data_IF_820850801907
#
_entry.id   IF_820850801907
#
_cell.length_a   1.000
_cell.length_b   1.000
_cell.length_c   1.000
_cell.angle_alpha   90.00
_cell.angle_beta   90.00
_cell.angle_gamma   90.00
#
_symmetry.space_group_name_H-M   'P 1'
#
loop_
_entity.id
_entity.type
_entity.pdbx_description
1 polymer ?
#
# COMPACT_ATOMS: atom_id res chain seq x y z
N UNK A 1 44.65 18.18 -68.87
CA UNK A 1 44.52 18.35 -67.20
C UNK A 1 43.13 18.84 -66.66
N UNK A 2 42.35 18.43 -66.20
CA UNK A 2 41.00 19.28 -66.19
C UNK A 2 41.47 19.22 -64.52
N UNK A 3 41.12 19.97 -63.73
CA UNK A 3 40.71 20.23 -62.58
C UNK A 3 39.66 20.44 -61.87
N UNK A 4 38.51 19.54 -61.33
CA UNK A 4 37.44 19.40 -60.50
C UNK A 4 37.13 21.09 -59.93
N UNK A 5 35.83 21.53 -59.87
CA UNK A 5 35.35 22.42 -59.01
C UNK A 5 34.53 22.38 -58.21
N UNK A 6 35.17 22.22 -56.60
CA UNK A 6 34.60 22.04 -55.58
C UNK A 6 33.58 22.82 -55.15
N UNK A 7 32.25 22.39 -55.24
CA UNK A 7 31.14 23.03 -54.76
C UNK A 7 31.08 22.94 -53.55
N UNK A 8 31.11 24.19 -52.46
CA UNK A 8 31.31 24.94 -51.08
C UNK A 8 29.80 24.86 -51.06
N UNK A 9 29.18 24.30 -50.69
CA UNK A 9 27.52 24.48 -50.16
C UNK A 9 27.85 25.20 -48.82
N UNK A 10 27.59 26.59 -48.85
CA UNK A 10 27.48 27.60 -47.63
C UNK A 10 26.05 27.05 -46.97
N UNK A 11 25.90 26.38 -45.77
CA UNK A 11 24.89 26.20 -45.11
C UNK A 11 24.29 27.40 -44.22
N UNK A 12 23.56 28.20 -44.74
CA UNK A 12 22.73 29.67 -44.53
C UNK A 12 22.61 29.29 -43.06
N UNK A 13 23.24 30.23 -42.24
CA UNK A 13 22.84 29.85 -40.63
C UNK A 13 21.05 30.33 -40.03
N UNK A 14 20.74 29.44 -39.74
CA UNK A 14 19.13 29.13 -39.38
C UNK A 14 19.03 30.77 -38.44
N UNK A 15 18.31 31.89 -39.12
CA UNK A 15 18.13 33.20 -38.71
C UNK A 15 17.59 33.16 -36.98
N UNK A 16 18.60 33.46 -36.02
CA UNK A 16 17.63 33.73 -34.63
C UNK A 16 17.07 35.10 -34.54
N UNK A 17 16.01 34.91 -33.89
CA UNK A 17 14.97 35.90 -33.79
C UNK A 17 14.96 36.50 -32.42
N UNK A 18 14.52 37.52 -32.46
CA UNK A 18 14.36 38.54 -31.01
C UNK A 18 12.89 38.36 -30.38
N UNK A 19 12.81 38.15 -28.91
CA UNK A 19 11.35 37.87 -28.40
C UNK A 19 10.76 39.02 -28.67
N UNK A 20 10.81 40.42 -29.33
CA UNK A 20 9.39 41.06 -29.96
C UNK A 20 8.87 40.44 -31.13
N UNK A 21 9.45 39.21 -31.62
CA UNK A 21 9.12 38.78 -33.28
C UNK A 21 7.75 37.80 -32.42
N UNK A 22 7.46 37.60 -31.49
CA UNK A 22 6.88 37.00 -31.13
C UNK A 22 4.92 37.41 -31.11
N UNK A 23 4.39 35.99 -32.16
CA UNK A 23 2.57 36.57 -32.37
C UNK A 23 2.76 35.51 -31.85
N UNK A 24 1.36 35.54 -30.72
CA UNK A 24 0.59 34.84 -30.12
C UNK A 24 -1.04 34.66 -30.67
N UNK A 25 -1.33 33.99 -31.13
CA UNK A 25 -2.71 33.43 -31.62
C UNK A 25 -2.90 32.84 -31.01
N UNK A 26 -5.18 32.95 -30.74
CA UNK A 26 -6.01 32.48 -29.85
C UNK A 26 -6.32 31.90 -28.68
N UNK A 27 -5.28 32.76 -27.94
CA UNK A 27 -5.39 33.12 -26.84
C UNK A 27 -7.02 34.05 -25.80
N UNK A 28 -7.44 33.76 -25.15
CA UNK A 28 -9.04 34.40 -24.95
C UNK A 28 -8.35 34.47 -23.14
N UNK A 29 -8.23 34.05 -22.11
CA UNK A 29 -8.19 34.51 -20.90
C UNK A 29 -6.68 34.76 -20.24
N UNK A 30 -5.25 33.84 -21.17
CA UNK A 30 -4.20 33.89 -20.33
C UNK A 30 -3.47 35.29 -21.59
N UNK A 31 -2.91 35.97 -20.69
CA UNK A 31 -2.34 37.59 -21.33
C UNK A 31 -1.42 36.97 -22.40
N UNK A 32 -1.27 37.51 -23.57
CA UNK A 32 -0.02 37.43 -24.45
C UNK A 32 0.98 37.85 -24.00
N UNK A 33 1.34 38.07 -23.17
CA UNK A 33 2.65 38.68 -22.43
C UNK A 33 3.02 37.44 -21.35
N UNK A 34 2.18 36.77 -20.64
CA UNK A 34 2.21 36.17 -19.69
C UNK A 34 3.35 34.35 -20.99
N UNK A 35 2.13 34.38 -22.08
CA UNK A 35 2.55 33.26 -23.10
C UNK A 35 4.22 33.45 -23.59
N UNK A 36 4.40 35.09 -23.96
CA UNK A 36 5.74 35.33 -24.57
C UNK A 36 6.33 35.07 -23.14
N UNK A 37 6.59 35.16 -22.25
CA UNK A 37 7.63 35.16 -20.97
C UNK A 37 7.95 33.58 -20.37
N UNK A 38 7.49 32.72 -21.37
CA UNK A 38 7.76 31.31 -21.45
C UNK A 38 8.95 30.67 -22.10
N UNK A 39 9.18 32.14 -23.01
CA UNK A 39 10.12 32.20 -24.41
C UNK A 39 11.42 32.99 -24.56
N UNK A 40 12.16 32.28 -23.01
CA UNK A 40 13.39 33.21 -22.82
C UNK A 40 14.67 33.19 -23.87
N UNK A 41 15.02 34.15 -24.16
CA UNK A 41 15.76 34.58 -25.27
C UNK A 41 17.20 34.72 -24.73
N UNK A 42 17.74 33.96 -25.35
CA UNK A 42 20.10 33.84 -25.14
C UNK A 42 20.27 35.30 -25.42
N UNK A 43 21.78 35.05 -25.16
CA UNK A 43 22.70 36.39 -25.19
C UNK A 43 22.53 36.63 -26.18
N UNK A 44 22.32 37.61 -26.87
CA UNK A 44 22.06 38.76 -27.63
C UNK A 44 20.38 38.83 -28.19
N UNK A 45 19.80 38.63 -27.40
CA UNK A 45 18.19 38.78 -27.54
C UNK A 45 17.76 37.62 -28.47
N UNK A 46 18.02 36.25 -28.45
CA UNK A 46 17.77 35.95 -29.82
C UNK A 46 17.22 34.34 -29.43
N UNK A 47 16.52 33.56 -30.20
CA UNK A 47 15.49 32.27 -29.78
C UNK A 47 16.41 31.25 -30.81
N UNK A 48 16.99 30.55 -30.44
CA UNK A 48 17.48 29.32 -31.17
C UNK A 48 16.43 28.15 -30.84
N UNK A 49 16.64 26.82 -32.07
CA UNK A 49 15.18 25.89 -32.16
C UNK A 49 15.66 25.29 -30.62
N UNK A 50 16.41 25.47 -29.53
CA UNK A 50 16.44 24.62 -28.36
C UNK A 50 15.69 25.34 -27.61
N UNK A 51 15.84 26.72 -27.23
CA UNK A 51 14.96 27.99 -26.45
C UNK A 51 13.61 27.66 -26.94
N UNK A 52 12.77 27.61 -28.04
CA UNK A 52 11.84 27.63 -28.45
C UNK A 52 11.16 26.32 -28.17
N UNK A 53 11.84 25.13 -28.16
CA UNK A 53 11.60 23.79 -27.70
C UNK A 53 11.39 24.35 -26.20
N UNK A 54 11.95 24.82 -24.98
CA UNK A 54 12.02 24.61 -23.94
C UNK A 54 10.66 25.71 -23.71
N UNK A 55 10.75 26.65 -24.50
CA UNK A 55 9.58 27.34 -24.13
C UNK A 55 8.04 26.99 -24.45
N UNK A 56 8.22 25.61 -25.55
CA UNK A 56 6.72 25.19 -26.06
C UNK A 56 6.65 24.24 -24.70
N UNK A 57 7.72 23.12 -24.29
CA UNK A 57 7.58 22.85 -23.11
C UNK A 57 6.96 23.32 -21.75
N UNK A 58 7.36 24.07 -21.26
CA UNK A 58 7.27 24.76 -20.07
C UNK A 58 5.45 25.49 -20.63
N UNK A 59 4.53 25.95 -21.41
CA UNK A 59 3.76 26.21 -21.24
C UNK A 59 3.23 24.86 -21.44
N UNK A 60 3.46 23.74 -22.30
CA UNK A 60 2.49 22.62 -22.08
C UNK A 60 2.41 22.43 -20.68
N UNK A 61 3.67 22.43 -19.54
CA UNK A 61 3.61 22.03 -18.23
C UNK A 61 2.44 22.61 -17.85
N UNK A 62 2.76 24.12 -17.88
CA UNK A 62 1.85 24.93 -16.78
C UNK A 62 -0.20 24.25 -17.01
N UNK A 63 -0.59 23.44 -17.97
CA UNK A 63 -1.47 22.69 -17.86
C UNK A 63 -2.85 23.65 -18.49
N UNK A 64 -2.46 25.30 -18.71
CA UNK A 64 -3.27 25.64 -19.11
C UNK A 64 -3.77 26.07 -20.65
N UNK A 65 -3.03 24.93 -21.06
CA UNK A 65 -3.74 24.66 -23.09
C UNK A 65 -3.81 23.39 -23.42
N UNK A 66 -4.61 22.94 -24.04
CA UNK A 66 -5.04 22.24 -24.45
C UNK A 66 -4.64 21.64 -25.94
N UNK A 67 -3.65 22.79 -26.43
CA UNK A 67 -2.59 22.31 -27.81
C UNK A 67 -1.87 23.59 -27.64
N UNK A 68 -0.82 23.46 -27.84
CA UNK A 68 -0.08 24.74 -28.38
C UNK A 68 1.02 24.20 -29.29
N UNK A 69 0.84 25.00 -30.70
CA UNK A 69 1.54 24.76 -31.87
C UNK A 69 2.08 26.18 -32.10
N UNK A 70 3.52 26.06 -32.69
CA UNK A 70 4.85 27.07 -32.86
C UNK A 70 5.20 26.81 -34.62
N UNK A 71 4.98 27.75 -35.18
CA UNK A 71 5.37 28.09 -36.55
C UNK A 71 5.89 29.27 -36.55
N UNK A 72 7.29 29.41 -37.57
CA UNK A 72 7.95 30.51 -38.50
C UNK A 72 7.05 30.90 -39.73
N UNK A 73 6.62 32.28 -39.49
CA UNK A 73 6.21 32.72 -40.75
C UNK A 73 6.71 34.04 -41.09
N UNK A 74 7.38 34.38 -42.16
CA UNK A 74 7.88 35.81 -42.52
C UNK A 74 8.80 35.94 -41.34
N UNK A 75 9.58 35.21 -40.42
CA UNK A 75 10.82 35.86 -39.91
C UNK A 75 10.28 36.02 -38.28
N UNK A 76 8.83 35.78 -38.27
CA UNK A 76 8.65 35.77 -36.76
C UNK A 76 8.17 34.36 -36.18
N UNK A 77 8.14 34.52 -34.90
CA UNK A 77 7.45 33.20 -33.95
C UNK A 77 6.11 32.96 -33.86
N UNK A 78 5.01 32.27 -34.61
CA UNK A 78 3.57 32.20 -34.17
C UNK A 78 3.32 31.69 -33.39
N UNK A 79 3.34 31.38 -32.17
CA UNK A 79 2.08 30.88 -31.41
C UNK A 79 0.96 30.69 -30.90
N UNK A 80 0.31 29.43 -31.90
CA UNK A 80 -1.21 29.10 -31.59
C UNK A 80 -1.49 28.61 -30.69
N UNK A 81 -2.37 28.78 -29.04
CA UNK A 81 -2.63 28.52 -28.46
C UNK A 81 -3.89 28.02 -28.07
N UNK A 82 -4.33 26.72 -27.80
CA UNK A 82 -6.08 26.90 -27.24
C UNK A 82 -5.80 26.19 -25.73
N UNK A 83 -6.71 27.40 -25.23
CA UNK A 83 -7.15 27.41 -23.58
C UNK A 83 -7.51 26.04 -22.97
N UNK A 84 -7.28 25.06 -22.17
CA UNK A 84 -7.74 24.52 -21.76
C UNK A 84 -9.07 25.38 -20.98
N UNK A 85 -10.26 24.64 -21.12
CA UNK A 85 -11.57 25.58 -20.36
C UNK A 85 -11.41 25.46 -19.14
N UNK A 86 -11.93 25.93 -18.31
CA UNK A 86 -12.13 26.64 -16.89
C UNK A 86 -13.49 25.31 -16.21
N UNK A 87 -13.09 24.81 -14.80
CA UNK A 87 -14.29 23.81 -13.78
C UNK A 87 -14.81 24.84 -13.65
N UNK A 88 -16.84 24.97 -14.17
CA UNK A 88 -17.80 25.67 -13.58
C UNK A 88 -17.94 25.18 -12.22
N UNK A 89 -17.94 23.40 -12.53
CA UNK A 89 -18.68 23.28 -11.25
C UNK A 89 -18.18 21.24 -11.06
N UNK A 90 -18.05 20.83 -10.00
CA UNK A 90 -17.38 19.62 -9.44
C UNK A 90 -18.68 19.10 -8.86
N UNK A 91 -18.99 17.54 -9.67
CA UNK A 91 -20.30 16.79 -8.99
C UNK A 91 -20.09 15.51 -8.83
N UNK A 92 -21.00 15.44 -8.05
CA UNK A 92 -20.57 13.81 -7.83
C UNK A 92 -21.73 12.82 -8.15
N UNK A 93 -22.12 11.90 -8.50
CA UNK A 93 -23.73 10.83 -8.94
C UNK A 93 -23.26 9.49 -8.51
N UNK A 94 -24.59 9.00 -7.70
CA UNK A 94 -24.34 7.32 -7.73
C UNK A 94 -23.53 7.15 -6.15
N UNK A 95 -22.76 7.54 -5.93
CA UNK A 95 -21.85 7.60 -4.53
C UNK A 95 -22.98 7.69 -3.41
N UNK A 96 -23.65 6.30 -2.71
CA UNK A 96 -24.49 6.66 -1.91
C UNK A 96 -23.62 5.80 -0.57
N UNK A 97 -22.52 5.51 -0.54
CA UNK A 97 -21.74 5.26 0.76
C UNK A 97 -20.85 6.02 1.10
N UNK A 98 -20.70 7.06 -0.01
CA UNK A 98 -19.08 7.64 0.55
C UNK A 98 -20.04 9.32 0.38
N UNK A 99 -20.05 10.17 1.20
CA UNK A 99 -20.44 12.03 0.93
C UNK A 99 -19.38 12.65 -0.42
N UNK A 100 -20.23 13.53 -0.38
CA UNK A 100 -19.81 14.29 -1.42
C UNK A 100 -18.45 15.57 -0.99
N UNK A 101 -18.75 15.48 0.34
CA UNK A 101 -17.46 16.62 1.25
C UNK A 101 -16.20 15.34 0.85
N UNK A 102 -16.37 13.99 1.26
CA UNK A 102 -15.46 13.84 1.13
C UNK A 102 -14.76 13.04 -0.13
N UNK A 103 -14.93 12.92 -0.70
CA UNK A 103 -14.94 13.31 -2.22
C UNK A 103 -14.08 14.01 -2.60
N UNK A 104 -15.00 15.11 -2.40
CA UNK A 104 -14.46 16.53 -2.70
C UNK A 104 -13.02 16.78 -2.18
N UNK A 105 -12.87 16.71 -1.43
CA UNK A 105 -11.31 16.87 -0.51
C UNK A 105 -10.34 15.73 -1.06
N UNK A 106 -10.71 14.59 -1.66
CA UNK A 106 -9.61 13.82 -1.94
C UNK A 106 -9.08 14.22 -3.84
N UNK A 107 -10.17 14.21 -4.71
CA UNK A 107 -10.11 15.32 -5.83
C UNK A 107 -9.58 16.62 -5.94
N UNK A 108 -8.59 16.50 -6.96
CA UNK A 108 -7.72 17.98 -7.30
C UNK A 108 -8.28 18.89 -7.93
N UNK A 109 -8.96 18.04 -8.68
CA UNK A 109 -10.05 19.26 -9.75
C UNK A 109 -10.85 19.97 -9.11
N UNK A 110 -10.88 21.35 -8.84
CA UNK A 110 -11.47 22.33 -8.41
C UNK A 110 -12.55 23.40 -9.22
N UNK A 111 -13.44 23.89 -8.36
CA UNK A 111 -14.00 24.98 -9.67
C UNK A 111 -13.34 26.27 -9.71
N UNK A 112 -13.26 26.85 -10.73
CA UNK A 112 -12.06 27.91 -11.17
C UNK A 112 -11.00 27.05 -11.58
N UNK A 113 -10.71 26.19 -11.26
CA UNK A 113 -9.62 25.40 -11.84
C UNK A 113 -9.54 25.53 -13.61
N UNK A 114 -8.50 24.88 -14.00
CA UNK A 114 -8.14 25.04 -15.49
C UNK A 114 -8.19 23.36 -15.70
N UNK A 115 -9.55 23.00 -16.71
CA UNK A 115 -9.65 21.82 -17.00
C UNK A 115 -8.25 20.86 -17.24
N UNK A 116 -7.78 19.79 -16.55
CA UNK A 116 -6.94 19.02 -17.13
C UNK A 116 -7.41 17.38 -17.14
N UNK A 117 -6.97 17.22 -18.59
CA UNK A 117 -7.84 16.04 -18.72
C UNK A 117 -6.90 14.38 -17.92
N UNK A 118 -5.46 14.15 -18.54
CA UNK A 118 -4.64 13.51 -16.87
C UNK A 118 -5.27 13.94 -15.32
N UNK A 119 -5.58 15.18 -15.13
CA UNK A 119 -6.47 15.41 -13.86
C UNK A 119 -7.41 14.47 -13.18
N UNK A 120 -8.08 15.12 -14.19
CA UNK A 120 -9.47 14.01 -14.31
C UNK A 120 -9.77 12.58 -14.10
N UNK A 121 -8.43 12.20 -15.07
CA UNK A 121 -8.28 10.72 -14.80
C UNK A 121 -7.50 10.56 -13.48
N UNK A 122 -6.71 11.04 -13.11
CA UNK A 122 -6.30 10.77 -11.53
C UNK A 122 -7.18 11.00 -10.84
N UNK A 123 -8.16 11.63 -10.32
CA UNK A 123 -9.21 11.65 -9.53
C UNK A 123 -10.14 11.01 -9.40
N UNK A 124 -10.21 10.46 -11.31
CA UNK A 124 -11.36 9.28 -10.72
C UNK A 124 -10.52 8.18 -10.32
N UNK A 125 -9.49 7.81 -10.57
CA UNK A 125 -8.33 6.73 -9.90
C UNK A 125 -8.32 6.84 -8.12
N UNK A 126 -8.33 8.42 -7.55
CA UNK A 126 -8.40 8.40 -6.16
C UNK A 126 -9.58 8.08 -5.71
N UNK A 127 -11.33 8.74 -6.50
CA UNK A 127 -12.21 8.60 -6.11
C UNK A 127 -12.48 6.88 -5.90
N UNK A 128 -12.04 5.80 -6.81
CA UNK A 128 -12.12 4.81 -7.07
C UNK A 128 -11.40 4.03 -5.58
N UNK A 129 -9.79 4.53 -5.29
CA UNK A 129 -9.04 4.03 -4.33
C UNK A 129 -10.20 3.98 -3.29
N UNK A 130 -10.53 5.20 -2.59
CA UNK A 130 -11.57 5.39 -1.39
C UNK A 130 -12.62 4.22 -1.44
N UNK A 131 -13.06 3.82 -2.61
CA UNK A 131 -14.09 2.45 -2.16
C UNK A 131 -13.24 1.51 -2.39
N UNK A 132 -12.41 1.38 -2.93
CA UNK A 132 -11.04 0.02 -2.72
C UNK A 132 -11.31 -0.44 -1.24
N UNK A 133 -10.82 0.94 -0.60
CA UNK A 133 -9.96 0.66 0.82
C UNK A 133 -11.57 0.28 1.73
N UNK A 134 -12.73 0.56 1.21
CA UNK A 134 -14.03 0.73 2.04
C UNK A 134 -14.32 -1.33 1.34
N UNK A 135 -13.50 -2.36 0.57
CA UNK A 135 -13.68 -3.44 0.17
C UNK A 135 -14.95 -3.21 -0.67
N UNK A 136 -14.42 -2.49 -1.57
CA UNK A 136 -15.26 -2.17 -3.34
C UNK A 136 -14.71 -2.25 -4.03
N UNK A 137 -14.17 -3.46 -4.46
CA UNK A 137 -13.02 -3.31 -5.73
C UNK A 137 -13.54 -3.70 -7.04
N UNK A 138 -14.94 -3.80 -7.38
CA UNK A 138 -15.52 -3.56 -8.34
C UNK A 138 -15.98 -2.16 -8.39
N UNK A 139 -15.50 -1.29 -7.71
CA UNK A 139 -16.54 0.50 -8.12
C UNK A 139 -15.92 0.55 -9.71
N UNK A 140 -16.78 1.08 -10.57
CA UNK A 140 -15.99 1.89 -11.61
C UNK A 140 -16.43 3.84 -11.08
N UNK A 141 -15.74 4.46 -11.83
CA UNK A 141 -15.70 5.75 -11.86
C UNK A 141 -15.56 6.65 -13.23
N UNK A 142 -16.68 6.81 -13.42
CA UNK A 142 -16.90 7.71 -14.97
C UNK A 142 -16.97 8.92 -15.06
N UNK A 143 -15.97 9.87 -15.42
CA UNK A 143 -15.82 11.43 -15.47
C UNK A 143 -16.52 12.14 -16.64
N UNK A 144 -17.11 12.90 -16.49
CA UNK A 144 -17.99 13.04 -17.21
C UNK A 144 -18.21 14.95 -17.78
N UNK A 145 -17.60 15.32 -18.42
CA UNK A 145 -17.54 16.84 -18.77
C UNK A 145 -18.13 17.46 -19.97
N UNK A 146 -19.42 18.46 -19.22
CA UNK A 146 -20.41 19.14 -19.82
C UNK A 146 -19.82 20.15 -20.15
N UNK A 147 -20.02 20.79 -21.28
CA UNK A 147 -19.59 22.18 -21.77
C UNK A 147 -19.95 22.85 -21.77
N UNK A 148 -20.16 24.14 -21.21
CA UNK A 148 -20.60 25.38 -20.80
C UNK A 148 -20.51 26.31 -21.45
N UNK A 149 -20.92 27.61 -21.89
CA UNK A 149 -20.84 28.98 -22.57
C UNK A 149 -19.34 29.34 -22.07
N UNK A 150 -18.58 30.34 -23.16
CA UNK A 150 -17.68 30.97 -22.25
C UNK A 150 -16.57 30.13 -21.80
N UNK A 151 -16.11 28.64 -22.49
CA UNK A 151 -15.07 27.82 -22.09
C UNK A 151 -15.33 27.23 -20.88
N UNK A 152 -15.93 27.30 -20.58
CA UNK A 152 -16.44 26.57 -19.06
C UNK A 152 -16.85 24.97 -19.20
N UNK A 153 -16.30 24.32 -17.85
CA UNK A 153 -16.53 23.00 -18.39
C UNK A 153 -17.65 22.43 -17.09
N UNK A 154 -18.68 21.77 -17.17
CA UNK A 154 -18.91 21.19 -15.84
C UNK A 154 -18.26 19.98 -15.50
N UNK A 155 -18.12 19.08 -14.99
CA UNK A 155 -17.48 17.94 -14.47
C UNK A 155 -17.99 17.54 -13.13
N UNK A 156 -18.58 16.30 -13.85
CA UNK A 156 -19.55 14.87 -13.03
C UNK A 156 -18.59 13.76 -13.08
N UNK A 157 -18.50 13.06 -11.88
CA UNK A 157 -17.99 11.57 -11.52
C UNK A 157 -18.92 10.73 -11.39
N UNK A 158 -19.61 9.87 -12.12
CA UNK A 158 -20.32 8.88 -11.90
C UNK A 158 -19.92 7.93 -11.44
N UNK A 159 -20.11 7.64 -10.44
CA UNK A 159 -19.92 6.58 -9.34
C UNK A 159 -20.99 5.12 -9.52
N UNK A 160 -20.32 3.92 -10.00
CA UNK A 160 -21.05 2.85 -9.51
C UNK A 160 -20.31 2.05 -8.91
N UNK A 161 -20.59 2.44 -7.73
CA UNK A 161 -20.53 1.35 -6.12
C UNK A 161 -19.89 -0.09 -6.37
N UNK A 162 -20.35 -0.63 -7.09
CA UNK A 162 -20.42 -1.80 -6.88
C UNK A 162 -20.35 -2.63 -5.29
N UNK A 163 -20.75 -4.29 -5.33
CA UNK A 163 -21.23 -4.78 -3.70
C UNK A 163 -19.45 -4.43 -3.06
N UNK A 164 -19.90 -4.86 -2.17
CA UNK A 164 -18.37 -5.32 -1.31
C UNK A 164 -17.88 -6.92 -2.10
N UNK A 165 -16.45 -6.83 -2.51
CA UNK A 165 -15.87 -7.87 -2.64
C UNK A 165 -15.46 -8.76 -1.79
N UNK A 166 -15.79 -10.11 -2.25
CA UNK A 166 -15.69 -11.02 -1.18
C UNK A 166 -14.37 -12.16 -1.61
N UNK A 167 -14.35 -12.93 -0.84
CA UNK A 167 -12.73 -13.93 -1.22
C UNK A 167 -13.68 -14.72 -1.79
N UNK A 168 -13.69 -15.30 -2.87
CA UNK A 168 -14.03 -16.35 -3.87
C UNK A 168 -13.48 -17.68 -3.67
N UNK A 169 -12.17 -17.73 -3.51
CA UNK A 169 -10.98 -19.17 -3.32
C UNK A 169 -10.49 -19.09 -2.00
N UNK A 170 -10.09 -19.69 -1.41
CA UNK A 170 -8.67 -19.70 -0.06
C UNK A 170 -8.08 -21.20 -0.80
N UNK A 171 -6.92 -20.99 -0.65
CA UNK A 171 -5.92 -22.37 -1.18
C UNK A 171 -4.45 -21.99 -0.52
N UNK A 172 -4.06 -23.22 -0.41
CA UNK A 172 -2.72 -23.86 0.44
C UNK A 172 -2.23 -24.50 -0.27
N UNK A 173 -0.47 -24.43 -0.52
CA UNK A 173 0.61 -24.42 -0.95
C UNK A 173 1.75 -25.25 -0.11
N UNK A 174 1.76 -26.37 -0.09
CA UNK A 174 2.72 -26.81 0.77
C UNK A 174 2.35 -27.31 2.26
N UNK A 175 1.13 -27.46 2.17
CA UNK A 175 0.34 -28.04 3.33
C UNK A 175 0.01 -29.49 3.12
N UNK A 176 1.56 -30.66 3.61
CA UNK A 176 1.15 -31.63 3.22
C UNK A 176 1.05 -32.35 4.35
N UNK A 177 1.22 -31.91 5.85
CA UNK A 177 0.58 -32.41 6.89
C UNK A 177 -0.61 -31.96 7.70
N UNK A 178 -1.11 -31.08 6.98
CA UNK A 178 -2.78 -30.98 7.10
C UNK A 178 -3.56 -30.61 5.81
N UNK A 179 -4.67 -30.90 5.77
CA UNK A 179 -5.22 -30.91 4.68
C UNK A 179 -6.28 -29.52 5.05
N UNK A 180 -6.59 -28.54 3.28
CA UNK A 180 -6.55 -27.79 2.96
C UNK A 180 -8.39 -27.34 3.96
N UNK A 181 -8.80 -28.26 4.35
CA UNK A 181 -10.10 -28.02 5.53
C UNK A 181 -9.97 -27.86 6.67
N UNK A 182 -8.66 -28.78 7.13
CA UNK A 182 -8.14 -28.26 8.26
C UNK A 182 -7.65 -27.02 8.45
N UNK A 183 -7.03 -26.73 7.92
CA UNK A 183 -6.27 -24.78 7.67
C UNK A 183 -7.72 -24.41 7.38
N UNK A 184 -8.18 -24.23 6.74
CA UNK A 184 -9.96 -23.06 6.62
C UNK A 184 -10.13 -23.04 7.86
N UNK A 185 -10.21 -24.13 8.69
CA UNK A 185 -10.86 -24.42 10.45
C UNK A 185 -10.26 -23.22 11.00
N UNK A 186 -8.47 -22.70 10.84
CA UNK A 186 -7.72 -22.08 11.76
C UNK A 186 -7.75 -20.53 11.53
N UNK A 187 -8.54 -20.40 9.45
CA UNK A 187 -8.21 -18.88 10.12
C UNK A 187 -9.39 -18.16 10.01
N UNK A 188 -9.60 -16.81 10.16
CA UNK A 188 -10.58 -15.91 10.03
C UNK A 188 -11.11 -15.71 9.05
N UNK A 189 -10.31 -15.67 7.48
CA UNK A 189 -11.18 -15.56 6.42
C UNK A 189 -11.83 -16.60 5.66
N UNK A 190 -13.24 -15.96 5.27
CA UNK A 190 -13.70 -17.34 4.75
C UNK A 190 -14.06 -17.05 2.87
N UNK A 191 -14.44 -17.79 2.96
CA UNK A 191 -15.09 -17.63 1.51
C UNK A 191 -16.69 -17.43 1.19
N UNK A 192 -16.71 -16.48 0.59
CA UNK A 192 -18.37 -16.29 0.28
C UNK A 192 -19.14 -17.33 -0.31
N UNK A 193 -19.95 -17.69 0.46
CA UNK A 193 -21.14 -18.03 0.14
C UNK A 193 -22.81 -17.75 0.31
N UNK A 194 -23.69 -18.71 0.08
CA UNK A 194 -25.10 -18.23 -0.23
C UNK A 194 -25.61 -17.34 1.16
N UNK A 195 -24.52 -17.61 2.64
CA UNK A 195 -25.14 -17.58 3.60
C UNK A 195 -24.34 -16.36 3.62
N UNK A 196 -23.15 -15.52 3.31
CA UNK A 196 -22.80 -14.72 3.43
C UNK A 196 -22.84 -13.26 3.70
N UNK A 197 -24.19 -13.30 3.90
CA UNK A 197 -25.46 -11.98 4.42
C UNK A 197 -25.50 -11.84 5.58
N UNK A 198 -24.97 -12.86 6.41
CA UNK A 198 -25.34 -12.83 8.03
C UNK A 198 -23.80 -12.73 8.97
N UNK A 199 -22.21 -12.30 7.71
CA UNK A 199 -21.66 -12.24 8.61
C UNK A 199 -20.42 -11.32 7.61
N UNK A 200 -19.46 -11.36 8.44
CA UNK A 200 -18.08 -10.01 7.39
C UNK A 200 -16.84 -10.67 7.20
N UNK A 201 -17.01 -12.08 7.87
CA UNK A 201 -15.57 -13.21 7.46
C UNK A 201 -15.10 -12.88 5.89
N UNK A 202 -16.02 -13.19 4.74
CA UNK A 202 -16.66 -13.44 3.31
C UNK A 202 -15.70 -12.06 2.49
N UNK A 203 -15.91 -11.15 2.88
CA UNK A 203 -15.48 -9.72 2.53
C UNK A 203 -13.86 -9.59 2.56
N UNK A 204 -12.94 -8.97 1.59
CA UNK A 204 -11.74 -9.19 1.67
C UNK A 204 -11.45 -8.15 2.73
N UNK A 205 -10.09 -8.73 3.19
CA UNK A 205 -10.07 -7.46 3.82
C UNK A 205 -8.35 -8.07 4.18
N UNK A 206 -7.55 -7.15 3.85
CA UNK A 206 -5.91 -7.16 3.43
C UNK A 206 -5.42 -7.64 5.25
N UNK A 207 -5.41 -7.06 5.90
CA UNK A 207 -4.90 -7.08 7.29
C UNK A 207 -5.51 -8.58 8.00
N UNK A 208 -6.67 -8.74 7.83
CA UNK A 208 -6.99 -9.98 8.53
C UNK A 208 -6.45 -11.06 7.61
N UNK A 209 -6.09 -11.30 6.27
CA UNK A 209 -5.48 -12.22 5.64
C UNK A 209 -3.84 -12.39 6.41
N UNK A 210 -3.75 -11.38 6.43
CA UNK A 210 -2.00 -11.39 7.03
C UNK A 210 -1.94 -11.44 8.70
N UNK A 211 -3.23 -11.36 9.92
CA UNK A 211 -3.90 -12.28 10.59
C UNK A 211 -3.65 -13.59 10.47
N UNK A 212 -4.17 -13.90 9.57
CA UNK A 212 -4.44 -15.28 9.05
C UNK A 212 -3.06 -15.76 9.04
N UNK A 213 -2.15 -15.26 8.27
CA UNK A 213 -0.83 -16.42 8.19
C UNK A 213 -0.50 -16.43 9.88
N UNK A 214 -0.06 -15.50 10.48
CA UNK A 214 0.06 -16.09 11.89
C UNK A 214 -0.71 -16.62 12.47
N UNK A 215 -2.04 -16.99 12.38
CA UNK A 215 -2.84 -18.09 12.75
C UNK A 215 -2.50 -19.50 12.18
N UNK A 216 -2.38 -19.41 10.80
CA UNK A 216 -1.74 -20.43 10.44
C UNK A 216 -0.09 -21.50 11.01
N UNK A 217 0.67 -19.76 11.02
CA UNK A 217 2.09 -20.12 11.84
C UNK A 217 1.99 -21.02 13.03
N UNK A 218 0.92 -20.51 13.71
CA UNK A 218 0.82 -20.77 14.96
C UNK A 218 0.32 -21.92 15.14
N UNK A 219 -0.38 -23.03 14.58
CA UNK A 219 -1.74 -24.12 14.43
C UNK A 219 -0.22 -24.95 14.13
N UNK A 220 1.10 -24.66 13.42
CA UNK A 220 1.59 -25.59 12.81
C UNK A 220 2.83 -25.60 14.14
N UNK A 221 3.33 -24.83 15.08
CA UNK A 221 4.20 -24.46 16.08
C UNK A 221 3.76 -25.14 16.74
N UNK A 222 2.02 -25.39 17.39
CA UNK A 222 1.32 -26.31 17.92
C UNK A 222 1.42 -27.39 17.56
N UNK A 223 1.55 -28.14 16.56
CA UNK A 223 1.73 -29.50 16.02
C UNK A 223 2.98 -30.10 15.97
N UNK A 224 4.08 -29.26 16.27
CA UNK A 224 5.43 -30.05 16.56
C UNK A 224 6.17 -29.01 15.36
N UNK A 225 5.87 -28.24 14.00
CA UNK A 225 6.28 -27.91 13.24
C UNK A 225 7.37 -26.86 13.61
N UNK A 226 8.84 -26.66 14.49
CA UNK A 226 9.24 -25.56 14.54
C UNK A 226 9.74 -24.85 13.90
N UNK A 227 9.91 -25.39 12.46
CA UNK A 227 10.41 -24.63 11.49
C UNK A 227 9.36 -23.62 10.15
N UNK A 228 8.66 -24.12 10.57
CA UNK A 228 7.11 -23.48 9.96
C UNK A 228 7.44 -22.15 9.46
N UNK A 229 7.68 -21.92 8.03
CA UNK A 229 6.74 -20.83 7.59
C UNK A 229 5.58 -20.41 6.51
N UNK A 230 5.35 -19.10 6.82
CA UNK A 230 4.15 -19.04 5.98
C UNK A 230 4.83 -18.09 4.71
N UNK A 231 5.22 -18.42 3.79
CA UNK A 231 6.40 -17.38 3.23
C UNK A 231 5.41 -15.89 2.47
N UNK A 232 4.08 -16.88 2.00
CA UNK A 232 3.48 -15.49 1.54
C UNK A 232 1.95 -15.98 1.53
N UNK A 233 1.23 -14.85 1.78
CA UNK A 233 -0.10 -14.89 1.26
C UNK A 233 -0.51 -13.90 0.17
N UNK A 234 -0.66 -14.55 -1.14
CA UNK A 234 -0.79 -14.10 -2.42
C UNK A 234 -2.33 -13.75 -2.60
N UNK A 235 -3.00 -12.26 -2.94
CA UNK A 235 -3.87 -12.23 -3.54
C UNK A 235 -4.43 -11.75 -5.06
N UNK A 236 -5.08 -12.13 -5.48
CA UNK A 236 -5.69 -11.81 -7.03
C UNK A 236 -6.80 -11.49 -6.97
N UNK A 237 -7.16 -10.30 -7.59
CA UNK A 237 -8.69 -10.07 -7.74
C UNK A 237 -9.19 -10.58 -8.91
N UNK A 238 -9.95 -11.71 -9.35
CA UNK A 238 -10.24 -12.62 -10.53
C UNK A 238 -11.59 -11.71 -10.82
N UNK A 239 -11.61 -10.49 -12.05
CA UNK A 239 -12.74 -9.59 -12.96
C UNK A 239 -14.23 -10.61 -13.07
N UNK A 240 -13.44 -11.82 -13.22
CA UNK A 240 -14.74 -12.73 -13.95
C UNK A 240 -15.86 -13.48 -12.87
N UNK A 241 -15.06 -13.53 -11.43
CA UNK A 241 -15.57 -14.27 -10.37
C UNK A 241 -16.36 -12.88 -9.79
N UNK A 242 -15.68 -11.73 -10.29
CA UNK A 242 -15.61 -10.53 -8.86
C UNK A 242 -15.21 -10.74 -7.72
N UNK A 243 -14.24 -11.26 -7.09
CA UNK A 243 -13.98 -11.57 -5.90
C UNK A 243 -12.36 -11.91 -6.38
N UNK A 244 -11.91 -11.87 -5.14
CA UNK A 244 -10.24 -12.55 -4.24
C UNK A 244 -10.27 -13.52 -4.41
N UNK A 245 -9.00 -14.53 -4.92
CA UNK A 245 -8.45 -15.35 -4.48
C UNK A 245 -6.94 -15.24 -3.77
N UNK A 246 -7.43 -16.22 -2.51
CA UNK A 246 -6.04 -16.26 -1.90
C UNK A 246 -5.03 -17.29 -1.70
N UNK A 247 -3.95 -17.07 -1.83
CA UNK A 247 -3.02 -18.47 -1.80
C UNK A 247 -2.31 -18.36 -0.78
N UNK A 248 -2.14 -19.44 0.36
CA UNK A 248 -1.21 -19.80 1.14
C UNK A 248 0.18 -20.28 0.97
N UNK A 249 1.08 -19.52 1.02
CA UNK A 249 2.65 -20.44 0.64
C UNK A 249 3.20 -21.11 1.52
N UNK A 250 2.78 -22.21 2.10
CA UNK A 250 3.70 -22.74 3.49
C UNK A 250 4.94 -23.87 2.96
N UNK A 251 5.74 -23.61 4.10
CA UNK A 251 6.98 -23.95 4.34
C UNK A 251 7.05 -24.93 5.68
N UNK A 252 6.51 -26.22 5.55
CA UNK A 252 6.22 -26.68 7.19
C UNK A 252 7.47 -27.52 7.71
N UNK A 253 8.76 -27.73 7.11
CA UNK A 253 9.55 -28.10 7.59
C UNK A 253 9.14 -29.63 8.00
N UNK A 254 10.44 -29.73 9.11
CA UNK A 254 9.73 -31.19 10.21
C UNK A 254 9.69 -30.47 11.01
N UNK A 255 8.92 -32.20 11.57
CA UNK A 255 8.10 -32.19 12.82
C UNK A 255 9.13 -32.23 14.21
N UNK A 256 8.69 -31.92 15.33
CA UNK A 256 10.06 -31.85 16.20
C UNK A 256 9.79 -32.22 17.56
N UNK A 257 10.26 -33.10 18.19
CA UNK A 257 9.97 -33.25 19.47
C UNK A 257 10.91 -33.00 20.84
N UNK A 258 10.19 -32.52 21.93
CA UNK A 258 10.80 -32.30 22.94
C UNK A 258 11.75 -33.05 23.44
N UNK A 259 13.73 -32.81 23.62
CA UNK A 259 14.49 -33.87 23.51
C UNK A 259 14.68 -33.74 24.80
N UNK A 260 15.07 -32.47 25.41
CA UNK A 260 15.35 -32.32 26.70
C UNK A 260 14.52 -31.16 27.55
N UNK A 261 14.49 -30.82 29.01
CA UNK A 261 13.35 -29.63 29.51
C UNK A 261 14.32 -29.22 30.72
N UNK A 262 15.27 -28.37 30.58
CA UNK A 262 16.02 -27.68 31.75
C UNK A 262 15.65 -26.25 32.13
N UNK A 263 15.91 -25.87 33.57
CA UNK A 263 15.65 -24.72 34.29
C UNK A 263 16.36 -23.97 34.83
N UNK A 264 16.87 -22.94 34.49
CA UNK A 264 18.24 -22.09 34.88
C UNK A 264 17.72 -20.78 35.67
N UNK A 265 18.12 -20.36 36.66
CA UNK A 265 17.75 -19.46 37.47
C UNK A 265 18.87 -18.26 37.76
N UNK A 266 19.02 -16.64 37.55
CA UNK A 266 19.59 -15.99 37.71
C UNK A 266 19.31 -15.29 39.20
N UNK A 267 18.48 -16.07 39.59
CA UNK A 267 18.15 -15.50 41.44
C UNK A 267 18.68 -15.79 42.18
N UNK A 268 19.66 -16.00 42.87
CA UNK A 268 20.56 -17.05 43.53
C UNK A 268 19.63 -17.63 45.04
N UNK A 269 18.56 -16.72 45.46
CA UNK A 269 17.72 -17.48 46.20
C UNK A 269 16.28 -18.32 45.61
N UNK A 270 16.29 -18.43 44.54
CA UNK A 270 15.29 -19.26 43.71
C UNK A 270 15.84 -20.59 43.14
N UNK A 271 15.45 -21.60 43.69
CA UNK A 271 16.04 -22.93 43.16
C UNK A 271 15.06 -23.25 41.65
N UNK A 272 15.79 -23.64 40.66
CA UNK A 272 14.70 -23.42 39.38
C UNK A 272 14.24 -24.53 39.40
N UNK A 273 14.69 -25.97 40.07
CA UNK A 273 14.00 -27.27 39.77
C UNK A 273 12.38 -26.56 40.87
N UNK A 274 12.47 -26.60 41.34
CA UNK A 274 11.72 -26.38 42.02
C UNK A 274 9.81 -25.58 41.22
N UNK A 275 10.22 -25.06 40.27
CA UNK A 275 9.16 -24.85 39.44
C UNK A 275 8.99 -26.05 38.33
N UNK A 276 9.58 -26.89 38.47
CA UNK A 276 9.57 -28.02 37.19
C UNK A 276 8.34 -28.62 37.01
N UNK A 277 8.06 -28.37 38.37
CA UNK A 277 6.00 -28.96 38.51
C UNK A 277 5.20 -27.74 37.52
N UNK A 278 5.25 -27.05 37.21
CA UNK A 278 4.45 -26.12 36.84
C UNK A 278 5.10 -26.00 35.10
N UNK A 279 5.78 -27.32 34.59
CA UNK A 279 5.97 -27.38 33.03
C UNK A 279 4.68 -27.87 32.21
N UNK A 280 4.10 -27.72 32.00
CA UNK A 280 3.55 -28.65 30.03
C UNK A 280 4.36 -28.92 29.36
N UNK A 281 5.26 -28.66 29.59
CA UNK A 281 6.14 -29.53 28.30
C UNK A 281 7.02 -30.70 29.05
N UNK A 282 6.92 -32.20 28.14
CA UNK A 282 7.43 -32.76 28.89
C UNK A 282 8.50 -33.68 27.35
N UNK A 283 9.46 -34.43 28.23
CA UNK A 283 10.52 -35.16 27.04
C UNK A 283 9.75 -35.62 26.59
N UNK A 284 10.29 -36.09 24.96
CA UNK A 284 9.48 -37.14 23.93
C UNK A 284 8.26 -36.54 23.93
N UNK A 285 7.64 -35.73 23.95
CA UNK A 285 6.15 -34.80 23.85
C UNK A 285 6.52 -34.14 22.25
N UNK A 286 5.63 -34.21 21.31
CA UNK A 286 5.69 -33.09 20.52
C UNK A 286 5.66 -31.88 20.73
N UNK A 287 6.55 -30.70 20.44
CA UNK A 287 6.89 -29.46 20.24
C UNK A 287 5.52 -28.89 20.00
N UNK A 288 4.98 -28.14 21.17
CA UNK A 288 3.80 -27.28 21.48
C UNK A 288 4.11 -25.84 21.87
N UNK A 289 4.32 -24.92 21.05
CA UNK A 289 4.34 -23.42 21.52
C UNK A 289 3.00 -23.08 22.76
N UNK A 290 2.12 -23.72 22.16
CA UNK A 290 0.70 -23.21 23.42
C UNK A 290 1.41 -23.63 24.74
N UNK A 291 1.64 -25.15 25.11
CA UNK A 291 2.03 -25.77 26.61
C UNK A 291 3.21 -24.95 26.78
N UNK A 292 4.22 -24.39 25.85
CA UNK A 292 5.69 -23.53 26.36
C UNK A 292 5.17 -22.26 26.88
N UNK A 293 4.48 -21.64 26.12
CA UNK A 293 3.23 -20.12 26.74
C UNK A 293 3.21 -20.59 27.60
N UNK A 294 2.07 -21.63 28.22
CA UNK A 294 1.17 -21.65 29.55
C UNK A 294 1.87 -21.68 30.64
N UNK A 295 3.32 -22.87 30.20
CA UNK A 295 4.11 -23.05 31.48
C UNK A 295 4.73 -22.08 31.70
N UNK A 296 5.23 -20.78 31.23
CA UNK A 296 6.25 -19.69 31.22
C UNK A 296 5.16 -19.23 32.29
N UNK A 297 3.65 -18.59 31.52
CA UNK A 297 2.87 -18.39 33.27
C UNK A 297 2.31 -18.66 34.04
N UNK A 298 2.39 -20.28 34.25
CA UNK A 298 1.95 -21.12 35.50
C UNK A 298 3.46 -20.96 36.18
N UNK A 299 4.90 -20.81 35.40
CA UNK A 299 6.29 -20.30 36.68
C UNK A 299 6.13 -19.10 37.11
N UNK A 300 5.88 -18.06 35.96
CA UNK A 300 5.67 -16.33 36.41
C UNK A 300 4.79 -16.25 37.74
N UNK A 301 3.72 -16.98 37.36
CA UNK A 301 2.73 -16.82 38.73
C UNK A 301 3.00 -17.56 40.13
N UNK A 302 3.88 -18.96 39.67
CA UNK A 302 4.22 -19.30 40.98
C UNK A 302 5.21 -18.63 42.14
N UNK A 303 6.45 -17.85 40.57
CA UNK A 303 7.39 -17.42 41.31
C UNK A 303 7.20 -15.67 41.92
N UNK A 304 6.06 -15.19 41.70
CA UNK A 304 5.02 -14.34 42.51
C UNK A 304 4.79 -14.49 43.44
N UNK A 305 3.94 -15.74 43.79
CA UNK A 305 3.18 -16.23 44.77
C UNK A 305 4.69 -16.76 45.82
N UNK A 306 5.76 -16.80 45.72
CA UNK A 306 6.67 -17.00 46.29
C UNK A 306 7.91 -15.72 46.85
N UNK A 307 7.13 -14.69 46.40
CA UNK A 307 8.07 -13.56 46.99
C UNK A 307 8.71 -12.85 45.92
N UNK A 308 8.86 -13.62 44.63
CA UNK A 308 9.68 -13.30 43.31
C UNK A 308 8.98 -12.12 42.77
N UNK A 309 8.02 -11.55 42.68
CA UNK A 309 7.33 -10.45 42.23
C UNK A 309 7.93 -9.89 40.57
N UNK A 310 9.12 -10.12 40.27
CA UNK A 310 9.74 -9.36 39.25
C UNK A 310 10.24 -10.23 38.20
N UNK A 311 10.15 -12.11 38.80
CA UNK A 311 10.92 -12.73 38.14
C UNK A 311 10.24 -12.69 36.76
N UNK A 312 11.05 -13.37 35.41
CA UNK A 312 10.90 -13.09 34.54
C UNK A 312 10.89 -14.81 33.82
N UNK A 313 10.38 -14.87 33.34
CA UNK A 313 10.69 -16.59 32.65
C UNK A 313 10.55 -16.46 31.62
N UNK A 314 11.80 -16.85 30.70
CA UNK A 314 11.98 -16.94 29.39
C UNK A 314 12.28 -18.17 28.69
N UNK A 315 11.16 -18.77 27.44
CA UNK A 315 12.05 -20.17 26.88
C UNK A 315 12.67 -20.25 26.12
N UNK A 316 13.68 -20.79 25.77
CA UNK A 316 14.92 -20.68 24.91
C UNK A 316 14.66 -22.52 24.45
N UNK A 317 14.66 -21.96 23.07
CA UNK A 317 14.39 -23.72 22.57
C UNK A 317 15.72 -23.56 21.85
N UNK A 318 16.51 -24.87 21.38
CA UNK A 318 17.55 -24.80 20.99
C UNK A 318 17.37 -26.44 19.72
N UNK A 319 17.50 -26.27 18.56
CA UNK A 319 17.07 -27.31 17.80
C UNK A 319 18.12 -28.49 16.85
N UNK A 320 18.50 -29.65 16.98
CA UNK A 320 18.55 -30.66 16.87
C UNK A 320 17.90 -30.60 15.17
N UNK A 321 18.34 -30.67 14.23
CA UNK A 321 17.85 -30.95 13.13
C UNK A 321 17.99 -32.55 12.79
N UNK A 322 19.26 -33.02 12.93
CA UNK A 322 19.56 -34.28 13.23
C UNK A 322 18.71 -35.09 13.29
N UNK A 323 18.40 -34.96 15.07
CA UNK A 323 17.67 -35.63 15.80
C UNK A 323 16.02 -35.33 15.74
N UNK A 324 15.56 -34.05 14.91
CA UNK A 324 14.36 -33.72 14.71
C UNK A 324 13.69 -33.25 16.27
N UNK A 325 14.79 -33.14 17.00
CA UNK A 325 14.67 -32.29 19.02
C UNK A 325 14.46 -31.21 18.97
N UNK A 326 13.23 -30.75 20.13
CA UNK A 326 13.78 -29.26 20.39
C UNK A 326 14.70 -29.49 22.03
N UNK A 327 15.53 -28.64 22.54
CA UNK A 327 16.17 -29.09 23.61
C UNK A 327 15.45 -27.77 24.27
N UNK A 328 14.54 -27.86 25.28
CA UNK A 328 13.75 -26.34 25.65
C UNK A 328 14.67 -26.12 27.57
N UNK A 329 14.95 -24.67 27.19
CA UNK A 329 15.73 -24.23 28.72
C UNK A 329 14.60 -23.02 29.20
N UNK A 330 13.74 -23.03 30.11
CA UNK A 330 13.37 -22.04 31.05
C UNK A 330 14.35 -21.22 31.86
N UNK A 331 14.76 -20.09 31.60
CA UNK A 331 15.66 -19.22 32.08
C UNK A 331 14.70 -18.12 32.71
N UNK A 332 15.00 -18.17 34.46
CA UNK A 332 14.47 -17.10 35.26
C UNK A 332 14.96 -16.22 35.62
N UNK A 333 15.10 -14.96 35.10
CA UNK A 333 15.75 -13.58 35.61
C UNK A 333 14.72 -12.99 36.37
N UNK A 334 15.82 -12.20 37.15
CA UNK A 334 15.01 -10.86 38.06
C UNK A 334 14.84 -9.95 36.67
N UNK A 335 14.01 -9.82 36.73
CA UNK A 335 13.30 -8.58 35.36
C UNK A 335 13.34 -6.97 36.39
N UNK A 336 12.87 -5.95 35.62
CA UNK A 336 13.21 -4.74 35.97
C UNK A 336 12.38 -4.23 37.03
N UNK A 337 12.82 -3.78 38.36
CA UNK A 337 11.83 -3.55 39.45
C UNK A 337 11.74 -1.99 38.96
N UNK A 338 9.93 -2.39 39.18
CA UNK A 338 8.93 -1.15 39.02
C UNK A 338 8.65 -0.75 40.72
N UNK A 339 8.91 0.50 40.93
CA UNK A 339 8.51 0.87 42.21
C UNK A 339 7.57 2.22 41.68
N UNK A 340 6.54 2.06 43.14
CA UNK A 340 4.78 2.85 42.89
C UNK A 340 5.69 4.62 43.75
N UNK A 341 6.06 5.51 42.56
CA UNK A 341 6.49 6.44 43.11
C UNK A 341 4.86 7.23 44.10
N UNK A 342 3.55 7.10 44.11
CA UNK A 342 2.70 7.66 44.32
C UNK A 342 1.35 6.69 44.45
N UNK A 343 0.80 6.58 45.89
CA UNK A 343 -0.19 5.84 46.15
C UNK A 343 -1.50 7.29 45.97
N UNK A 344 -2.41 7.59 45.79
CA UNK A 344 -3.27 8.71 45.79
C UNK A 344 -4.91 7.78 45.62
N UNK A 345 -5.08 8.03 47.20
CA UNK A 345 -6.54 7.27 48.20
C UNK A 345 -7.50 8.71 47.52
N UNK A 346 -8.29 8.39 47.00
CA UNK A 346 -9.76 9.41 46.63
C UNK A 346 -10.96 9.14 47.04
N UNK A 347 -11.09 9.25 48.20
CA UNK A 347 -12.90 8.79 48.56
C UNK A 347 -12.27 7.72 49.90
N UNK A 348 -13.68 8.53 50.98
CA UNK A 348 -14.05 7.62 52.18
C UNK A 348 -15.29 6.91 51.79
#
# INVERSE_FOLDING_TARGET
MALPLANVMMSSPAAAQSVNAIEVVGNRRVEVETIRSYFKPGPGGTLDAGRVDDGLKALIETGLFSDVKINRQGGRLVVTVVENPVIGRVAFEGNKKVKDEQLQAEVQSKPRGTLSRPMVQSDAQRIAEIYRRSGRYDVRVTPEMIEQPNNRVDLIFTVEEGAKTGVKSIEFVGNNAFSSYRLKDVIKTHETNLLSFLGSGDVYDPDRVEADRDLIRRFYLKNGYADVQVVAALTEYDPERKGFLVTFKIEEGQQYRVGSVDFQSTIPTLDPNSLRTFSRVNVGSLYNVESLEKSVEEMQIEASRRGYAFAVVRPRGDRNFEAHTVSVVFAIDEGPRTYIERINIRGN
#
